data_IF_702375403348
#
_entry.id   IF_702375403348
#
_cell.length_a   1.000
_cell.length_b   1.000
_cell.length_c   1.000
_cell.angle_alpha   90.00
_cell.angle_beta   90.00
_cell.angle_gamma   90.00
#
_symmetry.space_group_name_H-M   'P 1'
#
loop_
_entity.id
_entity.type
_entity.pdbx_description
1 polymer ?
#
# COMPACT_ATOMS: atom_id res chain seq x y z
N UNK A 1 -13.08 40.28 -14.42
CA UNK A 1 -12.10 39.73 -14.11
C UNK A 1 -11.26 39.17 -14.41
N UNK A 2 -9.96 39.37 -15.20
CA UNK A 2 -8.86 39.15 -16.02
C UNK A 2 -7.58 38.90 -15.58
N UNK A 3 -7.37 37.78 -15.51
CA UNK A 3 -5.79 37.57 -15.64
C UNK A 3 -5.49 36.79 -17.29
N UNK A 4 -4.70 38.05 -18.12
CA UNK A 4 -4.78 38.21 -19.43
C UNK A 4 -3.64 37.38 -19.75
N UNK A 5 -3.59 36.18 -20.59
CA UNK A 5 -2.07 35.24 -21.26
C UNK A 5 -1.66 36.59 -21.96
N UNK A 6 -0.56 36.69 -21.97
CA UNK A 6 0.54 37.74 -22.44
C UNK A 6 1.20 36.66 -23.46
N UNK A 7 1.91 35.53 -23.06
CA UNK A 7 2.06 34.69 -24.54
C UNK A 7 1.89 33.55 -23.66
N UNK A 8 2.37 32.69 -24.82
CA UNK A 8 2.69 30.95 -24.70
C UNK A 8 3.93 30.75 -25.58
N UNK A 9 5.32 30.47 -24.55
CA UNK A 9 6.62 29.74 -25.01
C UNK A 9 7.55 30.48 -24.09
N UNK A 10 8.56 30.64 -25.06
CA UNK A 10 10.33 30.74 -24.46
C UNK A 10 10.32 32.69 -24.86
N UNK A 11 10.70 33.90 -23.47
CA UNK A 11 10.41 35.04 -23.27
C UNK A 11 11.76 35.44 -24.86
N UNK A 12 11.42 35.83 -25.84
CA UNK A 12 12.81 36.32 -27.34
C UNK A 12 12.83 37.96 -26.48
N UNK A 13 14.29 38.13 -26.90
CA UNK A 13 15.24 39.85 -26.51
C UNK A 13 14.34 40.43 -25.92
N UNK A 14 13.64 41.30 -27.22
CA UNK A 14 12.78 42.43 -26.78
C UNK A 14 11.25 42.25 -25.70
N UNK A 15 10.97 41.39 -25.47
CA UNK A 15 10.10 40.94 -24.94
C UNK A 15 10.58 40.91 -22.93
N UNK A 16 12.15 39.97 -23.42
CA UNK A 16 12.94 39.81 -21.89
C UNK A 16 12.72 41.33 -21.19
N UNK A 17 13.23 42.40 -22.13
CA UNK A 17 13.45 43.88 -20.88
C UNK A 17 12.13 43.96 -20.75
N UNK A 18 10.90 43.55 -21.27
CA UNK A 18 9.78 44.05 -20.81
C UNK A 18 9.40 43.30 -19.49
N UNK A 19 9.70 42.18 -19.31
CA UNK A 19 9.78 41.31 -18.25
C UNK A 19 10.88 41.21 -16.86
N UNK A 20 11.46 42.42 -16.44
CA UNK A 20 12.04 42.29 -15.47
C UNK A 20 11.83 42.08 -14.35
N UNK A 21 10.56 42.89 -13.67
CA UNK A 21 9.61 42.30 -12.59
C UNK A 21 8.80 41.26 -12.54
N UNK A 22 8.90 39.79 -12.95
CA UNK A 22 8.38 38.58 -12.49
C UNK A 22 8.04 38.02 -10.90
N UNK A 23 6.92 37.49 -11.40
CA UNK A 23 6.74 36.71 -10.34
C UNK A 23 6.65 34.98 -10.75
N UNK A 24 7.56 34.20 -10.23
CA UNK A 24 7.52 33.03 -10.89
C UNK A 24 7.64 31.96 -9.45
N UNK A 25 7.56 30.33 -10.12
CA UNK A 25 7.24 29.82 -8.61
C UNK A 25 8.88 29.50 -8.01
N UNK A 26 8.68 29.48 -6.94
CA UNK A 26 9.93 29.28 -6.04
C UNK A 26 10.61 27.99 -6.15
N UNK A 27 11.60 27.25 -6.05
CA UNK A 27 12.48 26.15 -5.83
C UNK A 27 11.69 25.28 -5.32
N UNK A 28 11.33 24.37 -6.46
CA UNK A 28 10.59 22.77 -6.23
C UNK A 28 11.97 22.01 -5.49
N UNK A 29 12.02 21.33 -4.35
CA UNK A 29 12.82 20.22 -4.29
C UNK A 29 12.13 19.04 -4.70
N UNK A 30 12.96 17.37 -4.87
CA UNK A 30 12.21 16.43 -5.25
C UNK A 30 10.49 15.79 -4.83
N UNK A 31 10.33 16.26 -3.63
CA UNK A 31 8.75 15.79 -3.07
C UNK A 31 8.37 16.91 -2.67
N UNK A 32 8.72 18.28 -3.31
CA UNK A 32 7.39 19.37 -2.72
C UNK A 32 6.68 19.49 -3.99
N UNK A 33 5.52 20.11 -3.34
CA UNK A 33 4.35 19.85 -4.51
C UNK A 33 3.91 21.65 -4.34
N UNK A 34 3.53 22.25 -3.48
CA UNK A 34 3.52 23.70 -3.73
C UNK A 34 4.64 24.38 -3.15
N UNK A 35 4.90 25.49 -3.73
CA UNK A 35 5.76 26.34 -3.48
C UNK A 35 5.18 27.93 -3.22
N UNK A 36 6.00 29.40 -3.21
CA UNK A 36 5.52 30.22 -2.83
C UNK A 36 5.22 30.80 -4.64
N UNK A 37 5.14 31.83 -4.85
CA UNK A 37 5.61 32.76 -6.02
C UNK A 37 6.76 33.87 -5.04
N UNK A 38 8.02 33.73 -6.11
CA UNK A 38 8.94 34.42 -5.76
C UNK A 38 8.82 35.46 -6.64
N UNK A 39 9.22 36.96 -6.32
CA UNK A 39 9.95 37.85 -7.60
C UNK A 39 11.22 37.63 -8.22
N UNK A 40 11.35 37.19 -9.03
CA UNK A 40 12.76 36.72 -10.14
C UNK A 40 13.44 38.13 -10.05
N UNK A 41 14.33 38.62 -8.83
CA UNK A 41 15.04 39.57 -8.69
C UNK A 41 16.41 39.60 -9.26
N UNK A 42 16.21 40.46 -10.43
CA UNK A 42 17.90 40.56 -10.97
C UNK A 42 18.79 39.48 -11.63
N UNK A 43 18.32 39.64 -12.78
CA UNK A 43 19.78 39.10 -13.82
C UNK A 43 20.65 39.92 -13.66
N UNK A 44 21.76 39.76 -13.22
CA UNK A 44 23.41 40.46 -13.65
C UNK A 44 23.01 42.18 -12.57
N UNK A 45 23.08 42.08 -11.64
CA UNK A 45 22.95 43.03 -10.60
C UNK A 45 22.26 44.61 -11.16
N UNK A 46 20.95 43.89 -11.69
CA UNK A 46 20.08 45.55 -12.19
C UNK A 46 18.82 44.81 -11.76
N UNK A 47 18.09 44.88 -9.92
CA UNK A 47 16.71 44.54 -10.56
C UNK A 47 16.85 45.65 -8.65
N UNK A 48 15.17 46.47 -8.80
CA UNK A 48 15.19 47.12 -8.25
C UNK A 48 14.58 46.80 -6.69
N UNK A 49 13.55 45.50 -6.68
CA UNK A 49 13.16 44.83 -5.85
C UNK A 49 13.67 43.53 -5.54
N UNK A 50 14.62 43.98 -4.40
CA UNK A 50 14.83 42.79 -3.02
C UNK A 50 13.93 43.24 -1.91
N UNK A 51 12.80 43.93 -1.57
CA UNK A 51 12.23 43.92 -0.50
C UNK A 51 10.66 43.82 -0.67
N UNK A 52 9.83 43.07 -1.94
CA UNK A 52 8.87 41.99 -2.27
C UNK A 52 8.66 40.89 -1.20
N UNK A 53 7.93 41.65 0.09
CA UNK A 53 7.45 40.11 0.86
C UNK A 53 7.22 38.90 -0.35
N UNK A 54 7.01 37.65 -0.31
CA UNK A 54 7.17 36.22 -0.82
C UNK A 54 5.47 36.31 -0.89
N UNK A 55 5.62 36.09 -2.33
CA UNK A 55 4.13 35.73 -2.71
C UNK A 55 2.92 37.09 -2.93
N UNK A 56 3.50 38.22 -2.64
CA UNK A 56 2.26 38.82 -2.34
C UNK A 56 2.17 39.65 -3.97
N UNK A 57 0.78 39.77 -4.48
CA UNK A 57 0.92 40.41 -5.86
C UNK A 57 0.07 41.61 -5.94
N UNK A 58 0.36 42.45 -6.85
CA UNK A 58 -0.59 43.97 -7.11
C UNK A 58 -1.26 43.88 -8.36
N UNK A 59 -1.58 45.09 -8.76
CA UNK A 59 -2.16 45.22 -10.12
C UNK A 59 -1.44 45.35 -11.23
N UNK A 60 -1.30 44.77 -11.62
CA UNK A 60 -0.46 44.92 -12.96
C UNK A 60 0.84 43.70 -12.98
N UNK A 61 0.73 43.41 -11.81
CA UNK A 61 1.72 41.98 -11.27
C UNK A 61 2.51 41.26 -12.80
N UNK A 62 3.53 40.78 -13.16
CA UNK A 62 3.44 39.66 -13.87
C UNK A 62 3.70 38.53 -13.57
N UNK A 63 3.10 37.46 -13.95
CA UNK A 63 3.13 36.28 -13.36
C UNK A 63 3.65 35.16 -14.32
N UNK A 64 4.95 34.33 -14.17
CA UNK A 64 5.25 33.65 -15.20
C UNK A 64 4.95 32.09 -14.63
N UNK A 65 4.22 31.67 -15.32
CA UNK A 65 3.72 29.99 -15.09
C UNK A 65 4.64 28.96 -16.06
N UNK A 66 5.65 28.11 -15.04
CA UNK A 66 6.50 27.16 -15.70
C UNK A 66 5.71 25.82 -16.41
N UNK A 67 6.30 25.06 -17.49
CA UNK A 67 5.70 23.55 -17.54
C UNK A 67 5.44 23.05 -16.75
N UNK A 68 4.84 22.29 -16.94
CA UNK A 68 4.21 21.48 -15.82
C UNK A 68 4.01 21.92 -13.99
N UNK A 69 3.68 23.14 -14.07
CA UNK A 69 3.05 23.80 -12.77
C UNK A 69 1.82 24.33 -13.13
N UNK A 70 0.58 24.25 -11.88
CA UNK A 70 -0.45 25.53 -12.13
C UNK A 70 -0.03 26.53 -11.52
N UNK A 71 -0.11 27.87 -11.42
CA UNK A 71 -0.50 29.03 -10.57
C UNK A 71 -2.10 29.26 -9.67
N UNK A 72 -1.48 29.44 -8.57
CA UNK A 72 -3.09 29.59 -7.92
C UNK A 72 -3.44 31.44 -7.58
N UNK A 73 -3.90 31.96 -7.17
CA UNK A 73 -4.11 33.33 -6.88
C UNK A 73 -5.07 33.18 -5.81
N UNK A 74 -4.57 33.37 -4.85
CA UNK A 74 -5.05 33.72 -3.41
C UNK A 74 -5.38 35.07 -3.16
N UNK A 75 -6.89 34.96 -2.60
CA UNK A 75 -7.30 36.46 -1.99
C UNK A 75 -7.74 36.02 -0.16
N UNK A 76 -7.70 36.73 0.18
CA UNK A 76 -8.94 36.79 1.75
C UNK A 76 -10.06 35.78 1.45
N UNK A 77 -10.49 35.87 0.64
CA UNK A 77 -12.16 35.14 0.43
C UNK A 77 -11.94 33.08 -0.43
N UNK A 78 -10.40 33.24 -0.80
CA UNK A 78 -10.18 31.73 -1.06
C UNK A 78 -9.32 32.15 -2.38
N UNK A 79 -9.35 31.36 -3.22
CA UNK A 79 -8.84 30.84 -4.32
C UNK A 79 -9.81 31.43 -5.23
N UNK A 80 -8.93 32.88 -5.97
CA UNK A 80 -9.25 33.36 -6.93
C UNK A 80 -9.07 33.49 -8.27
N UNK A 81 -7.85 32.59 -8.60
CA UNK A 81 -7.95 32.51 -9.97
C UNK A 81 -7.12 31.52 -10.22
N UNK A 82 -6.99 30.61 -11.29
CA UNK A 82 -6.17 29.54 -11.36
C UNK A 82 -5.81 28.93 -12.82
N UNK A 83 -4.24 28.98 -12.29
CA UNK A 83 -4.09 29.30 -14.48
C UNK A 83 -3.25 27.96 -14.55
N UNK A 84 -3.46 26.95 -15.33
CA UNK A 84 -3.06 25.60 -15.63
C UNK A 84 -1.80 25.47 -16.94
N UNK A 85 -2.54 26.43 -17.49
CA UNK A 85 -1.14 26.67 -18.75
C UNK A 85 -0.30 26.91 -18.99
N UNK A 86 1.24 26.58 -18.65
CA UNK A 86 2.26 27.71 -19.24
C UNK A 86 2.67 28.81 -19.35
N UNK A 87 3.55 29.43 -19.79
CA UNK A 87 2.87 31.36 -20.24
C UNK A 87 3.19 32.50 -19.29
N UNK A 88 3.67 33.15 -19.77
CA UNK A 88 3.30 34.83 -18.89
C UNK A 88 1.74 35.37 -18.99
N UNK A 89 1.01 35.73 -18.05
CA UNK A 89 0.47 36.19 -17.94
C UNK A 89 0.80 37.82 -17.04
N UNK A 90 -0.33 38.48 -16.88
CA UNK A 90 -0.70 39.99 -16.59
C UNK A 90 -2.09 39.66 -15.51
N UNK A 91 -1.81 40.06 -14.29
CA UNK A 91 -2.72 40.42 -13.23
C UNK A 91 -3.42 41.29 -13.44
N UNK A 92 -4.54 41.63 -13.37
CA UNK A 92 -5.47 42.70 -13.69
C UNK A 92 -6.72 42.74 -12.08
N UNK A 93 -6.69 43.19 -11.37
CA UNK A 93 -7.64 43.68 -10.14
C UNK A 93 -9.02 44.16 -10.65
N UNK A 94 -10.22 43.85 -10.98
CA UNK A 94 -11.27 44.79 -10.78
C UNK A 94 -11.81 45.28 -12.29
N UNK A 95 -11.15 45.06 -13.39
CA UNK A 95 -11.28 46.15 -14.70
C UNK A 95 -12.40 44.83 -15.30
N UNK A 96 -13.57 44.83 -15.98
CA UNK A 96 -14.12 44.15 -16.87
C UNK A 96 -13.41 45.11 -17.86
N UNK A 97 -13.01 44.21 -19.07
CA UNK A 97 -12.56 44.61 -20.55
C UNK A 97 -12.74 46.01 -20.64
N UNK A 98 -12.16 47.02 -20.48
CA UNK A 98 -12.17 48.19 -21.25
C UNK A 98 -12.32 48.33 -22.79
N UNK A 99 -12.35 46.94 -23.85
CA UNK A 99 -12.49 47.71 -25.09
C UNK A 99 -13.94 48.06 -25.61
N UNK A 100 -14.69 49.04 -24.53
CA UNK A 100 -15.67 50.06 -25.42
C UNK A 100 -15.41 50.97 -25.23
N UNK A 101 -15.31 51.89 -25.80
CA UNK A 101 -15.07 53.41 -25.79
C UNK A 101 -15.22 54.22 -24.33
N UNK A 102 -14.58 54.84 -23.95
CA UNK A 102 -14.17 56.75 -23.39
C UNK A 102 -14.23 56.20 -22.14
N UNK A 103 -13.11 57.64 -21.61
CA UNK A 103 -12.88 58.62 -20.12
C UNK A 103 -11.76 58.41 -19.76
N UNK A 104 -10.86 58.91 -19.87
CA UNK A 104 -9.58 59.18 -18.81
C UNK A 104 -10.19 59.54 -17.50
N UNK A 105 -11.04 59.29 -16.97
CA UNK A 105 -11.61 59.61 -15.66
C UNK A 105 -11.55 58.70 -14.11
N UNK A 106 -10.79 57.52 -14.19
CA UNK A 106 -10.28 56.59 -13.16
C UNK A 106 -9.12 56.51 -12.79
N UNK A 107 -8.24 57.12 -13.41
CA UNK A 107 -6.86 57.63 -12.82
C UNK A 107 -6.81 57.65 -11.28
N UNK A 108 -7.05 58.91 -10.89
CA UNK A 108 -7.12 59.56 -9.80
C UNK A 108 -7.43 58.96 -8.92
N UNK A 109 -8.83 58.45 -8.54
CA UNK A 109 -9.68 57.63 -7.52
C UNK A 109 -8.95 56.45 -6.90
N UNK A 110 -8.19 56.14 -7.87
CA UNK A 110 -7.21 54.45 -7.00
C UNK A 110 -6.01 54.69 -6.44
N UNK A 111 -5.22 56.68 -6.50
CA UNK A 111 -4.43 56.69 -5.78
C UNK A 111 -5.00 57.27 -4.14
N UNK A 112 -6.33 58.03 -4.35
CA UNK A 112 -6.91 58.27 -3.30
C UNK A 112 -7.39 57.29 -2.10
N UNK A 113 -7.41 56.16 -2.74
CA UNK A 113 -7.99 54.80 -1.75
C UNK A 113 -6.93 54.33 -1.02
N UNK A 114 -5.27 54.76 -1.73
CA UNK A 114 -4.07 53.94 -0.66
C UNK A 114 -4.40 55.16 0.48
N UNK A 115 -4.45 56.49 0.55
CA UNK A 115 -4.19 57.29 1.63
C UNK A 115 -4.87 57.27 2.76
N UNK A 116 -6.03 56.96 2.65
CA UNK A 116 -7.31 56.95 3.79
C UNK A 116 -7.45 55.46 4.41
N UNK A 117 -6.22 54.72 4.64
CA UNK A 117 -6.35 53.33 5.34
C UNK A 117 -4.80 53.38 6.07
N UNK A 118 -4.73 54.04 6.95
CA UNK A 118 -4.00 53.82 8.15
C UNK A 118 -2.24 52.71 8.17
N UNK A 119 -2.11 52.51 6.71
CA UNK A 119 -0.34 52.22 6.29
C UNK A 119 -0.62 50.43 6.58
N UNK A 120 -1.89 50.13 6.61
CA UNK A 120 -2.07 48.23 6.61
C UNK A 120 -2.72 48.19 4.59
N UNK A 121 -1.99 47.48 3.69
CA UNK A 121 -2.63 47.51 2.68
C UNK A 121 -3.75 46.54 2.28
N UNK A 122 -4.72 46.72 2.13
CA UNK A 122 -6.11 46.76 2.09
C UNK A 122 -6.04 45.25 1.25
N UNK A 123 -6.60 44.30 1.40
CA UNK A 123 -6.14 42.89 0.90
C UNK A 123 -4.86 42.09 0.65
N UNK A 124 -3.81 41.54 1.39
CA UNK A 124 -2.92 40.63 0.93
C UNK A 124 -3.35 39.81 -0.36
N UNK A 125 -3.02 40.07 -1.67
CA UNK A 125 -3.35 38.65 -2.37
C UNK A 125 -1.63 38.18 -3.03
N UNK A 126 -2.36 36.36 -2.79
CA UNK A 126 -0.89 36.34 -2.86
C UNK A 126 -0.84 34.68 -4.02
N UNK A 127 0.17 34.63 -5.04
CA UNK A 127 0.24 33.48 -5.71
C UNK A 127 1.11 32.15 -5.39
N UNK A 128 0.83 31.30 -5.00
CA UNK A 128 1.39 29.98 -5.37
C UNK A 128 1.37 28.92 -6.43
N UNK A 129 2.39 28.02 -6.05
CA UNK A 129 2.46 27.31 -7.50
C UNK A 129 2.18 25.89 -7.13
N UNK A 130 2.00 24.86 -7.90
CA UNK A 130 1.64 23.54 -7.82
C UNK A 130 2.65 22.87 -8.66
N UNK A 131 3.51 21.85 -8.53
CA UNK A 131 4.16 20.41 -8.87
C UNK A 131 2.75 19.91 -9.86
N UNK A 132 3.00 20.11 -11.17
CA UNK A 132 2.38 18.75 -11.85
C UNK A 132 2.69 17.45 -12.48
N UNK A 133 4.66 17.42 -12.35
CA UNK A 133 5.04 16.80 -12.72
C UNK A 133 4.85 15.32 -11.70
N UNK A 134 5.67 14.15 -12.32
CA UNK A 134 5.34 12.96 -11.15
C UNK A 134 6.76 12.90 -10.19
N UNK A 135 6.26 13.13 -9.11
CA UNK A 135 6.82 12.92 -7.72
C UNK A 135 7.58 11.80 -7.63
N UNK A 136 8.87 11.70 -7.69
CA UNK A 136 9.11 10.29 -7.34
C UNK A 136 9.90 10.30 -6.29
N UNK A 137 10.09 8.74 -6.03
CA UNK A 137 11.19 8.13 -4.93
C UNK A 137 10.72 8.25 -3.70
N UNK A 138 9.08 8.26 -3.23
CA UNK A 138 8.37 8.76 -2.26
C UNK A 138 8.61 7.26 -1.30
N UNK A 139 9.55 7.06 -0.72
CA UNK A 139 9.69 5.75 0.00
C UNK A 139 8.60 4.91 1.25
N UNK A 140 8.59 3.69 1.09
CA UNK A 140 7.76 2.93 1.76
C UNK A 140 8.03 1.72 2.16
N UNK A 141 7.59 1.23 3.06
CA UNK A 141 8.25 0.17 3.59
C UNK A 141 6.84 -0.63 4.46
N UNK A 142 6.60 -1.72 4.77
CA UNK A 142 5.64 -2.08 5.77
C UNK A 142 6.50 -2.32 7.30
N UNK A 143 5.65 -1.48 7.91
CA UNK A 143 6.01 -2.37 10.07
C UNK A 143 5.98 -3.09 10.34
N UNK A 144 4.53 -3.92 9.80
CA UNK A 144 4.36 -5.11 10.47
C UNK A 144 4.56 -6.21 8.84
N UNK A 145 4.72 -8.04 9.11
CA UNK A 145 5.13 -8.21 8.42
C UNK A 145 3.39 -8.37 7.87
N UNK A 146 3.31 -8.85 6.38
CA UNK A 146 2.28 -9.20 5.75
C UNK A 146 1.98 -11.25 5.20
N UNK A 147 1.04 -11.07 5.80
CA UNK A 147 0.77 -12.59 5.47
C UNK A 147 0.88 -12.70 3.49
N UNK A 148 1.20 -13.81 3.36
CA UNK A 148 1.29 -13.94 2.21
C UNK A 148 0.87 -15.61 1.59
N UNK A 149 0.01 -15.38 1.22
CA UNK A 149 -0.64 -16.92 0.99
C UNK A 149 0.12 -17.65 -0.32
N UNK A 150 1.09 -18.43 -0.63
CA UNK A 150 2.00 -18.85 -1.65
C UNK A 150 1.51 -20.24 -2.07
N UNK A 151 0.42 -20.16 -3.06
CA UNK A 151 0.10 -21.36 -3.57
C UNK A 151 1.17 -22.35 -3.91
N UNK A 152 2.38 -21.83 -4.34
CA UNK A 152 3.53 -22.95 -4.46
C UNK A 152 3.68 -23.69 -3.34
N UNK A 153 4.07 -22.83 -1.89
CA UNK A 153 3.81 -23.39 -0.60
C UNK A 153 2.93 -24.12 0.08
N UNK A 154 1.52 -23.71 -0.56
CA UNK A 154 0.61 -23.92 -0.10
C UNK A 154 0.21 -23.89 1.69
N UNK A 155 1.30 -22.77 2.14
CA UNK A 155 1.04 -22.39 3.55
C UNK A 155 1.01 -20.62 3.11
N UNK A 156 0.33 -19.99 4.47
CA UNK A 156 0.88 -18.80 4.76
C UNK A 156 2.19 -18.48 5.24
N UNK A 157 2.86 -17.29 4.62
CA UNK A 157 4.38 -17.18 4.49
C UNK A 157 4.05 -15.47 5.04
N UNK A 158 4.83 -14.99 5.85
CA UNK A 158 5.42 -13.50 6.01
C UNK A 158 6.13 -12.78 5.09
N UNK A 159 5.66 -11.73 4.67
CA UNK A 159 7.22 -11.27 4.10
C UNK A 159 6.83 -9.63 4.35
N UNK A 160 7.89 -9.02 4.49
CA UNK A 160 8.54 -7.38 4.24
C UNK A 160 8.50 -6.82 3.15
N UNK A 161 7.92 -5.97 2.78
CA UNK A 161 8.29 -5.54 1.79
C UNK A 161 8.97 -3.91 1.59
N UNK A 162 9.64 -3.80 1.41
CA UNK A 162 10.28 -2.16 0.73
C UNK A 162 10.30 -1.62 -0.59
N UNK A 163 10.02 -0.20 -0.43
CA UNK A 163 10.37 0.39 -2.05
C UNK A 163 10.13 1.89 -2.00
N UNK A 164 9.57 2.48 -3.42
CA UNK A 164 9.62 3.63 -3.78
C UNK A 164 8.12 3.85 -4.18
N UNK A 165 7.05 4.94 -3.96
CA UNK A 165 6.12 5.19 -4.57
C UNK A 165 6.37 6.36 -5.56
N UNK A 166 5.42 6.70 -6.62
CA UNK A 166 5.83 8.03 -7.55
C UNK A 166 4.08 8.52 -7.36
N UNK A 167 4.04 9.78 -7.25
CA UNK A 167 2.80 10.14 -6.91
C UNK A 167 2.75 11.55 -8.18
N UNK A 168 1.28 11.61 -8.19
CA UNK A 168 1.56 12.90 -9.72
C UNK A 168 -0.10 13.50 -9.35
N UNK A 169 -0.05 14.87 -9.25
CA UNK A 169 -1.21 15.78 -8.92
C UNK A 169 -1.91 15.79 -10.71
N UNK A 170 -3.17 15.96 -10.84
CA UNK A 170 -4.08 15.59 -11.21
C UNK A 170 -4.98 16.63 -11.55
N UNK A 171 -5.80 16.52 -10.35
CA UNK A 171 -6.78 17.34 -10.11
C UNK A 171 -5.91 18.49 -9.41
N UNK A 172 -5.10 19.79 -9.61
CA UNK A 172 -4.72 20.59 -8.74
C UNK A 172 -5.69 21.58 -8.34
N UNK A 173 -6.91 21.53 -8.69
CA UNK A 173 -8.09 22.39 -7.71
C UNK A 173 -8.54 22.06 -6.59
N UNK A 174 -8.86 20.30 -6.50
CA UNK A 174 -9.32 19.90 -5.93
C UNK A 174 -8.31 19.69 -4.71
N UNK A 175 -6.56 19.12 -5.34
CA UNK A 175 -5.47 19.00 -4.58
C UNK A 175 -5.34 20.25 -3.34
N UNK A 176 -5.61 21.37 -3.90
CA UNK A 176 -5.17 22.72 -2.91
C UNK A 176 -6.71 22.69 -1.83
N UNK A 177 -7.88 22.17 -2.73
CA UNK A 177 -9.18 22.50 -1.62
C UNK A 177 -8.77 21.39 -0.28
N UNK A 178 -8.57 20.32 -0.80
CA UNK A 178 -8.94 18.78 0.37
C UNK A 178 -7.72 18.64 0.84
N UNK A 179 -6.29 18.85 0.41
CA UNK A 179 -5.31 18.37 1.09
C UNK A 179 -4.11 18.92 1.63
N UNK A 180 -4.24 20.15 1.15
CA UNK A 180 -3.10 21.24 1.01
C UNK A 180 -4.02 22.30 2.62
N UNK A 181 -2.96 22.64 3.70
CA UNK A 181 -3.50 23.07 4.81
C UNK A 181 -3.47 24.52 4.28
N UNK A 182 -4.70 25.47 4.44
CA UNK A 182 -5.50 26.73 4.25
C UNK A 182 -4.41 27.92 4.91
N UNK A 183 -3.24 27.59 5.73
CA UNK A 183 -2.89 28.62 6.16
C UNK A 183 -0.71 28.49 5.36
N UNK A 184 -1.07 27.52 4.88
CA UNK A 184 0.91 26.78 4.29
C UNK A 184 0.90 26.99 2.99
N UNK A 185 1.69 28.14 2.42
CA UNK A 185 2.48 28.35 1.26
C UNK A 185 3.31 27.68 0.45
N UNK A 186 4.08 26.39 1.25
CA UNK A 186 4.59 25.60 0.80
C UNK A 186 4.60 24.46 1.20
N UNK A 187 4.15 23.19 0.47
CA UNK A 187 3.60 22.17 1.04
C UNK A 187 4.96 20.56 0.49
N UNK A 188 5.06 19.99 1.57
CA UNK A 188 5.97 18.95 0.63
C UNK A 188 5.42 17.23 0.96
N UNK A 189 5.15 16.26 0.29
CA UNK A 189 5.09 14.93 0.63
C UNK A 189 6.03 14.63 1.80
N UNK A 190 6.72 15.25 2.07
CA UNK A 190 7.86 14.78 3.33
C UNK A 190 7.55 15.17 4.65
N UNK A 191 7.02 16.30 4.83
CA UNK A 191 6.34 17.13 5.59
C UNK A 191 5.05 15.82 6.62
N UNK A 192 5.30 15.41 7.67
CA UNK A 192 5.29 14.45 8.47
C UNK A 192 3.71 14.53 8.65
N UNK A 193 2.74 15.52 8.64
CA UNK A 193 1.72 15.00 8.07
C UNK A 193 0.85 14.55 7.20
N UNK A 194 0.98 15.06 5.76
CA UNK A 194 0.51 14.06 4.82
C UNK A 194 1.55 12.84 4.65
N UNK A 195 2.82 13.14 4.77
CA UNK A 195 3.51 11.56 4.71
C UNK A 195 3.01 10.78 5.67
N UNK A 196 2.66 11.02 6.71
CA UNK A 196 2.31 9.76 7.45
C UNK A 196 0.99 9.06 7.04
N UNK A 197 0.07 10.29 6.66
CA UNK A 197 -1.40 9.87 5.78
C UNK A 197 -1.05 8.91 4.66
N UNK A 198 -0.37 9.25 3.73
CA UNK A 198 0.12 8.82 2.19
C UNK A 198 0.51 7.60 2.94
N UNK A 199 1.19 7.36 3.53
CA UNK A 199 2.37 6.18 4.01
C UNK A 199 0.75 4.72 4.71
N UNK A 200 0.28 5.41 5.55
CA UNK A 200 -1.18 4.36 5.62
C UNK A 200 -1.58 3.81 5.00
N UNK A 201 -2.18 4.93 4.07
CA UNK A 201 -3.50 4.78 3.47
C UNK A 201 -2.31 3.58 2.17
N UNK A 202 -1.39 4.01 1.49
CA UNK A 202 -0.63 3.15 0.15
C UNK A 202 -0.53 1.88 1.10
N UNK A 203 -0.02 1.35 2.07
CA UNK A 203 0.55 0.13 2.61
C UNK A 203 -0.79 -0.34 2.70
N UNK A 204 -2.00 0.09 3.31
CA UNK A 204 -3.52 -0.38 3.26
C UNK A 204 -3.69 -1.68 1.71
N UNK A 205 -3.48 -0.33 0.74
CA UNK A 205 -3.91 -0.38 -0.61
C UNK A 205 -2.97 -1.64 -1.21
N UNK A 206 -1.86 -1.62 -1.26
CA UNK A 206 -0.26 -2.46 -1.76
C UNK A 206 -1.05 -4.03 -0.78
N UNK A 207 -1.52 -4.02 0.50
CA UNK A 207 -1.47 -5.51 1.10
C UNK A 207 -2.54 -5.83 0.46
N UNK A 208 -4.02 -5.11 -0.06
CA UNK A 208 -4.75 -5.12 -0.55
C UNK A 208 -4.55 -6.00 -2.39
N UNK A 209 -3.41 -5.39 -2.98
CA UNK A 209 -2.81 -5.36 -4.25
C UNK A 209 -2.02 -7.08 -4.18
N UNK A 210 -1.14 -7.21 -3.09
CA UNK A 210 -0.34 -8.51 -2.69
C UNK A 210 -1.36 -9.20 -2.71
N UNK A 211 -2.29 -9.47 -1.48
CA UNK A 211 -3.04 -10.43 -1.35
C UNK A 211 -3.99 -11.02 -3.05
N UNK A 212 -4.24 -9.81 -3.47
CA UNK A 212 -4.76 -10.14 -5.20
C UNK A 212 -4.24 -11.18 -5.90
N UNK A 213 -2.58 -11.27 -5.88
CA UNK A 213 -1.50 -11.47 -6.84
C UNK A 213 -1.37 -12.76 -6.66
N UNK A 214 -1.82 -13.26 -4.84
CA UNK A 214 -1.33 -14.31 -3.97
C UNK A 214 -1.63 -15.32 -4.70
N UNK A 215 -2.89 -15.61 -5.55
CA UNK A 215 -3.27 -16.95 -6.04
C UNK A 215 -2.48 -17.05 -7.25
N UNK A 216 -1.81 -16.17 -8.20
CA UNK A 216 -0.72 -16.21 -9.43
C UNK A 216 -0.02 -16.36 -9.57
N UNK A 217 0.81 -15.43 -8.33
CA UNK A 217 1.99 -15.38 -8.57
C UNK A 217 2.79 -15.90 -7.19
N UNK A 218 3.81 -16.20 -7.53
CA UNK A 218 4.69 -16.74 -6.31
C UNK A 218 5.87 -15.36 -5.61
N UNK A 219 6.01 -15.29 -4.54
CA UNK A 219 6.26 -14.24 -4.17
C UNK A 219 7.70 -13.39 -4.78
N UNK A 220 8.51 -14.68 -5.09
CA UNK A 220 9.39 -13.91 -6.00
C UNK A 220 9.41 -13.94 -7.51
N UNK A 221 8.10 -13.81 -7.59
CA UNK A 221 7.46 -13.25 -9.02
C UNK A 221 7.34 -11.91 -8.42
N UNK A 222 6.74 -11.24 -7.27
CA UNK A 222 6.30 -10.10 -7.09
C UNK A 222 7.07 -9.11 -7.45
N UNK A 223 8.56 -9.38 -7.57
CA UNK A 223 8.69 -7.82 -7.96
C UNK A 223 8.82 -7.39 -9.30
N UNK A 224 8.74 -8.51 -10.35
CA UNK A 224 8.43 -8.20 -11.38
C UNK A 224 6.96 -8.11 -11.85
N UNK A 225 6.12 -7.76 -10.83
CA UNK A 225 4.66 -7.64 -11.11
C UNK A 225 4.37 -5.86 -10.84
N UNK A 226 5.62 -5.05 -10.23
CA UNK A 226 5.09 -3.90 -9.60
C UNK A 226 4.07 -3.03 -10.68
N UNK A 227 4.13 -3.26 -11.63
CA UNK A 227 3.19 -2.39 -12.79
C UNK A 227 1.37 -2.57 -12.52
N UNK A 228 1.61 -4.30 -11.97
CA UNK A 228 0.27 -4.98 -11.75
C UNK A 228 -0.12 -4.54 -10.38
N UNK A 229 0.80 -4.56 -9.51
CA UNK A 229 0.56 -3.80 -8.01
C UNK A 229 0.41 -2.54 -8.05
N UNK A 230 1.10 -1.44 -9.02
CA UNK A 230 0.22 0.17 -9.03
C UNK A 230 -1.28 -0.07 -9.27
N UNK A 231 -1.17 -1.08 -10.97
CA UNK A 231 -2.32 -0.81 -11.23
C UNK A 231 -3.96 -1.06 -10.38
N UNK A 232 -3.84 -2.41 -9.03
CA UNK A 232 -4.25 -2.88 -8.64
C UNK A 232 -4.31 -1.69 -7.14
N UNK A 233 -3.54 -0.93 -6.48
CA UNK A 233 -3.55 0.48 -5.72
C UNK A 233 -4.46 1.34 -6.39
N UNK A 234 -4.12 1.57 -8.06
CA UNK A 234 -4.95 2.67 -7.96
C UNK A 234 -6.50 2.35 -8.44
N UNK A 235 -7.00 1.13 -8.35
CA UNK A 235 -8.01 0.29 -8.48
C UNK A 235 -8.60 0.19 -7.06
N UNK A 236 -8.27 0.48 -5.88
CA UNK A 236 -8.98 0.36 -4.75
C UNK A 236 -9.76 1.16 -4.73
N UNK A 237 -11.01 0.82 -3.99
CA UNK A 237 -11.95 1.78 -3.61
C UNK A 237 -12.36 2.69 -2.32
N UNK A 238 -11.27 1.88 -1.34
CA UNK A 238 -11.42 2.22 0.06
C UNK A 238 -9.95 3.38 0.40
N UNK A 239 -8.83 3.30 0.10
CA UNK A 239 -7.52 3.70 0.28
C UNK A 239 -7.38 4.95 -0.59
N UNK A 240 -5.52 4.07 -1.13
CA UNK A 240 -4.85 5.21 -2.07
C UNK A 240 -5.67 4.89 -3.63
N UNK A 241 -6.61 4.50 -4.01
CA UNK A 241 -7.21 4.31 -5.22
C UNK A 241 -8.30 5.47 -4.65
N UNK A 242 -8.51 5.83 -3.91
CA UNK A 242 -9.75 6.80 -3.47
C UNK A 242 -8.94 8.42 -3.86
N UNK A 243 -7.60 8.34 -3.77
CA UNK A 243 -6.95 10.14 -3.69
C UNK A 243 -7.48 10.37 -4.88
N UNK A 244 -7.55 10.29 -5.88
CA UNK A 244 -7.65 11.19 -6.96
C UNK A 244 -9.45 11.79 -7.26
N UNK A 245 -10.49 10.91 -6.08
CA UNK A 245 -11.62 11.48 -6.04
C UNK A 245 -11.47 12.60 -4.66
N UNK A 246 -10.73 12.18 -3.86
CA UNK A 246 -10.79 12.58 -2.80
C UNK A 246 -9.89 14.22 -2.36
N UNK A 247 -8.43 13.82 -3.02
CA UNK A 247 -7.60 14.63 -2.57
C UNK A 247 -7.04 14.99 -4.27
N UNK A 248 -7.59 14.64 -5.31
CA UNK A 248 -6.82 15.09 -6.77
C UNK A 248 -5.44 15.33 -7.19
N UNK A 249 -4.77 13.70 -6.49
CA UNK A 249 -3.66 13.76 -6.82
C UNK A 249 -3.81 11.97 -6.76
N UNK A 250 -2.43 11.38 -7.53
CA UNK A 250 -3.00 9.65 -7.45
C UNK A 250 -1.30 8.94 -7.69
N UNK A 251 -1.17 7.70 -7.58
CA UNK A 251 -0.39 6.84 -7.34
C UNK A 251 -0.25 6.26 -9.06
N UNK A 252 1.23 7.05 -9.53
CA UNK A 252 1.75 6.92 -10.94
C UNK A 252 2.21 5.65 -11.13
N UNK A 253 2.92 5.59 -10.52
CA UNK A 253 4.04 4.17 -10.03
C UNK A 253 4.14 3.71 -8.57
N UNK A 254 4.71 2.04 -8.41
CA UNK A 254 5.30 1.61 -7.59
C UNK A 254 6.39 0.85 -8.28
N UNK A 255 7.84 1.17 -7.33
CA UNK A 255 8.92 0.22 -7.25
C UNK A 255 8.63 -0.57 -6.13
N UNK A 256 8.87 -2.07 -6.46
CA UNK A 256 9.39 -2.54 -5.30
C UNK A 256 11.03 -3.05 -5.20
N UNK A 257 11.81 -2.36 -4.28
CA UNK A 257 13.16 -2.56 -4.04
C UNK A 257 13.55 -3.98 -3.31
N UNK A 258 12.74 -4.27 -2.44
CA UNK A 258 12.56 -5.83 -1.73
C UNK A 258 11.86 -6.02 -1.55
N UNK A 259 11.46 -7.35 -1.03
CA UNK A 259 10.66 -8.32 -0.42
C UNK A 259 10.91 -9.72 -0.03
N UNK A 260 11.37 -9.33 1.61
CA UNK A 260 11.94 -10.79 2.12
C UNK A 260 10.89 -11.31 2.74
N UNK A 261 11.13 -12.45 2.73
CA UNK A 261 10.54 -13.68 4.13
C UNK A 261 10.75 -12.94 5.21
N UNK A 262 10.13 -13.20 6.60
CA UNK A 262 10.24 -13.50 7.75
C UNK A 262 11.30 -14.06 8.34
N UNK A 263 12.42 -14.22 9.51
CA UNK A 263 13.21 -15.37 9.53
C UNK A 263 12.47 -17.25 10.05
N UNK A 264 10.81 -16.26 10.50
CA UNK A 264 10.15 -17.91 10.77
C UNK A 264 9.83 -18.47 9.53
N UNK A 265 9.31 -17.55 8.51
CA UNK A 265 9.01 -17.71 7.27
C UNK A 265 10.18 -18.54 6.03
N UNK A 266 11.39 -17.96 6.24
CA UNK A 266 12.73 -18.44 5.23
C UNK A 266 12.56 -20.10 6.35
N UNK A 267 12.45 -20.40 6.97
CA UNK A 267 12.61 -21.93 7.88
C UNK A 267 12.11 -22.55 7.19
N UNK A 268 10.23 -22.08 7.49
CA UNK A 268 9.11 -22.97 6.51
C UNK A 268 9.92 -23.10 5.44
N UNK A 269 10.17 -21.84 4.33
CA UNK A 269 10.87 -22.36 2.75
C UNK A 269 11.48 -23.11 2.98
N UNK A 270 12.72 -23.21 3.96
CA UNK A 270 13.90 -23.70 3.73
C UNK A 270 13.44 -25.59 4.28
N UNK A 271 12.70 -25.78 5.18
CA UNK A 271 12.35 -27.09 5.21
C UNK A 271 11.31 -27.74 4.35
N UNK A 272 10.44 -26.93 3.35
CA UNK A 272 9.83 -27.20 2.58
C UNK A 272 10.74 -27.71 1.47
N UNK A 273 11.52 -26.76 1.08
CA UNK A 273 13.22 -27.14 -0.45
C UNK A 273 13.93 -28.49 0.23
N UNK A 274 14.06 -28.31 1.89
CA UNK A 274 15.17 -29.93 1.77
C UNK A 274 13.85 -30.97 1.61
N UNK A 275 13.09 -31.27 2.63
CA UNK A 275 12.04 -32.22 1.90
C UNK A 275 11.75 -32.73 0.98
N UNK A 276 11.47 -31.82 0.02
CA UNK A 276 10.79 -31.73 -1.49
C UNK A 276 11.95 -32.41 -2.22
N UNK A 277 13.68 -31.83 -2.04
CA UNK A 277 15.07 -32.43 -2.58
C UNK A 277 15.16 -33.79 -2.22
N UNK A 278 14.71 -34.28 -0.62
CA UNK A 278 14.95 -35.61 -0.23
C UNK A 278 13.67 -36.07 -1.02
N UNK A 279 12.47 -36.19 -1.25
CA UNK A 279 11.42 -36.84 -1.76
C UNK A 279 12.22 -37.18 -2.89
N UNK A 280 12.26 -35.71 -3.98
CA UNK A 280 12.45 -36.08 -5.31
C UNK A 280 13.44 -36.74 -5.84
N UNK A 281 14.58 -36.87 -5.04
CA UNK A 281 15.81 -37.64 -4.68
C UNK A 281 15.36 -39.54 -5.02
N UNK A 282 14.22 -39.40 -3.90
CA UNK A 282 13.72 -40.62 -3.92
C UNK A 282 12.31 -40.99 -4.94
N UNK A 283 12.06 -40.01 -5.65
CA UNK A 283 10.90 -40.37 -6.52
C UNK A 283 11.40 -40.70 -7.57
N UNK A 284 12.76 -39.77 -8.21
CA UNK A 284 13.97 -40.53 -9.04
C UNK A 284 13.99 -42.52 -9.30
N UNK A 285 13.98 -42.71 -8.24
CA UNK A 285 13.88 -43.86 -7.77
C UNK A 285 12.82 -44.90 -7.81
N UNK A 286 11.81 -45.57 -8.54
CA UNK A 286 11.20 -46.27 -8.63
C UNK A 286 10.13 -46.60 -7.42
N UNK A 287 8.72 -46.79 -7.58
CA UNK A 287 8.07 -46.63 -6.19
C UNK A 287 8.47 -48.48 -5.57
N UNK A 288 9.33 -49.00 -5.57
CA UNK A 288 9.98 -50.23 -5.25
C UNK A 288 10.89 -49.44 -3.38
N UNK A 289 11.27 -48.06 -3.91
CA UNK A 289 12.04 -47.63 -3.17
C UNK A 289 10.92 -46.66 -1.82
N UNK A 290 10.51 -46.66 -2.03
CA UNK A 290 9.26 -46.01 -1.64
C UNK A 290 8.93 -47.63 -0.02
N UNK A 291 8.56 -48.15 -1.00
CA UNK A 291 8.40 -49.72 0.10
C UNK A 291 9.93 -50.23 0.84
N UNK A 292 10.49 -49.75 0.23
CA UNK A 292 11.75 -50.14 0.77
C UNK A 292 12.14 -49.22 2.34
N UNK A 293 11.97 -47.71 1.96
CA UNK A 293 11.90 -46.76 2.72
C UNK A 293 11.55 -47.02 3.73
N UNK A 294 9.89 -47.10 3.71
CA UNK A 294 8.95 -47.45 5.38
C UNK A 294 9.25 -48.78 5.66
N UNK A 295 10.21 -49.82 4.92
CA UNK A 295 10.62 -50.89 5.86
C UNK A 295 11.71 -50.65 6.54
N UNK A 296 12.41 -49.79 5.58
CA UNK A 296 13.77 -49.54 6.21
C UNK A 296 13.13 -48.64 7.53
N UNK A 297 12.37 -47.28 7.91
CA UNK A 297 11.74 -47.27 9.06
C UNK A 297 11.19 -47.77 9.78
N UNK A 298 10.39 -49.26 9.21
CA UNK A 298 10.05 -50.06 10.75
C UNK A 298 11.10 -50.76 10.55
N UNK A 299 12.47 -51.10 10.38
CA UNK A 299 13.42 -52.28 10.45
C UNK A 299 14.14 -50.98 11.37
N UNK A 300 14.76 -49.95 11.09
CA UNK A 300 15.10 -48.99 12.07
C UNK A 300 14.17 -48.75 13.48
N UNK A 301 12.77 -48.60 13.41
CA UNK A 301 12.11 -48.58 14.74
C UNK A 301 12.07 -49.75 15.16
N UNK A 302 12.30 -50.89 14.97
CA UNK A 302 12.89 -52.55 15.52
C UNK A 302 13.91 -52.36 15.86
N UNK A 303 15.03 -52.04 15.12
CA UNK A 303 16.14 -51.60 15.83
C UNK A 303 16.86 -51.29 17.50
N UNK A 304 15.81 -50.02 17.17
CA UNK A 304 16.07 -48.74 18.05
C UNK A 304 15.28 -49.33 19.34
N UNK A 305 13.69 -49.71 19.16
CA UNK A 305 12.91 -50.05 20.35
C UNK A 305 12.94 -51.65 20.73
N UNK A 306 13.67 -52.46 20.23
CA UNK A 306 13.45 -53.65 20.10
C UNK A 306 12.08 -54.27 19.55
N UNK A 307 11.92 -55.56 19.24
CA UNK A 307 10.89 -56.62 19.50
C UNK A 307 9.86 -56.40 20.54
N UNK A 308 9.23 -55.41 21.03
CA UNK A 308 8.34 -55.91 22.05
C UNK A 308 7.34 -56.90 21.59
N UNK A 309 6.46 -57.44 22.77
CA UNK A 309 5.99 -58.89 22.66
C UNK A 309 4.86 -58.52 21.74
N UNK A 310 4.37 -57.21 20.98
CA UNK A 310 3.37 -56.81 19.68
C UNK A 310 3.86 -57.01 18.43
N UNK A 311 5.52 -57.03 18.32
CA UNK A 311 6.09 -57.04 17.08
C UNK A 311 6.39 -58.78 16.63
N UNK A 312 6.00 -59.62 17.26
CA UNK A 312 6.41 -61.10 17.24
C UNK A 312 5.19 -61.21 16.74
N UNK A 313 3.57 -60.96 17.11
CA UNK A 313 2.37 -61.33 16.63
C UNK A 313 2.45 -60.78 14.74
N UNK A 314 2.96 -59.26 14.66
CA UNK A 314 3.16 -58.64 13.44
C UNK A 314 3.88 -59.96 12.15
N UNK A 315 4.82 -60.34 13.27
CA UNK A 315 5.73 -61.40 11.98
C UNK A 315 5.30 -62.66 11.74
N UNK A 316 4.58 -63.37 12.86
CA UNK A 316 3.77 -64.45 12.19
C UNK A 316 2.59 -64.41 11.49
N UNK A 317 1.85 -63.11 11.42
CA UNK A 317 0.73 -62.77 10.89
C UNK A 317 1.49 -62.88 8.95
N UNK A 318 2.21 -61.58 8.89
CA UNK A 318 3.38 -61.62 7.50
C UNK A 318 3.97 -62.84 7.18
N UNK A 319 4.54 -63.69 8.02
CA UNK A 319 5.05 -65.38 7.37
C UNK A 319 4.03 -65.95 6.66
N UNK A 320 2.57 -65.81 6.84
CA UNK A 320 1.98 -66.51 6.79
C UNK A 320 1.22 -66.14 5.56
N UNK A 321 1.46 -64.83 5.33
CA UNK A 321 0.98 -64.09 4.19
C UNK A 321 1.93 -64.54 2.92
N UNK A 322 3.29 -64.40 3.26
CA UNK A 322 4.30 -65.07 1.89
C UNK A 322 4.12 -66.40 1.71
N UNK A 323 3.54 -67.08 2.14
CA UNK A 323 3.52 -68.50 1.93
C UNK A 323 3.26 -69.17 0.60
N UNK A 324 3.57 -69.04 -0.43
CA UNK A 324 2.68 -69.31 -1.75
C UNK A 324 2.19 -70.46 -2.06
N UNK A 325 1.30 -71.28 -1.31
CA UNK A 325 1.14 -72.58 -1.43
C UNK A 325 -0.21 -72.59 -1.39
N UNK A 326 -1.09 -71.53 -1.66
CA UNK A 326 -2.64 -71.45 -1.12
C UNK A 326 -3.18 -70.66 -1.87
N UNK A 327 -2.88 -70.15 -2.87
CA UNK A 327 -2.94 -69.24 -3.87
C UNK A 327 -4.73 -69.83 -4.37
N UNK A 328 -5.51 -69.39 -3.88
CA UNK A 328 -7.41 -69.48 -4.42
C UNK A 328 -7.76 -68.21 -4.94
N UNK A 329 -8.12 -68.50 -5.88
CA UNK A 329 -8.84 -67.04 -6.52
C UNK A 329 -10.31 -66.69 -6.11
N UNK A 330 -9.84 -65.45 -5.21
CA UNK A 330 -11.55 -65.02 -4.83
C UNK A 330 -11.95 -64.21 -5.69
N UNK A 331 -13.38 -64.59 -6.77
CA UNK A 331 -14.13 -64.23 -7.71
C UNK A 331 -14.92 -62.60 -6.93
N UNK A 332 -14.97 -61.76 -7.70
CA UNK A 332 -16.00 -60.90 -8.10
C UNK A 332 -17.50 -61.08 -7.70
N UNK A 333 -18.39 -60.36 -6.96
CA UNK A 333 -19.50 -59.80 -7.73
C UNK A 333 -19.82 -58.25 -7.26
N UNK A 334 -20.63 -57.76 -8.34
CA UNK A 334 -21.35 -56.21 -8.16
C UNK A 334 -22.50 -56.10 -7.36
N UNK A 335 -23.05 -55.09 -7.98
CA UNK A 335 -23.23 -54.00 -6.93
C UNK A 335 -24.75 -53.90 -6.15
N UNK A 336 -24.57 -52.90 -5.34
CA UNK A 336 -25.93 -51.95 -4.07
C UNK A 336 -27.35 -52.56 -4.59
N UNK A 337 -28.56 -51.93 -3.78
CA UNK A 337 -29.66 -51.52 -4.04
C UNK A 337 -29.55 -50.34 -2.27
N UNK A 338 -30.79 -49.50 -2.49
CA UNK A 338 -30.12 -48.29 -1.64
C UNK A 338 -30.52 -48.22 0.13
N UNK A 339 -30.28 -47.96 0.67
CA UNK A 339 -31.15 -47.04 2.06
C UNK A 339 -31.35 -46.08 1.95
N UNK A 340 -33.46 -46.15 2.36
CA UNK A 340 -33.72 -45.15 2.76
C UNK A 340 -34.22 -45.11 4.35
N UNK A 341 -34.19 -44.41 5.23
CA UNK A 341 -34.51 -43.96 6.42
C UNK A 341 -34.81 -44.80 7.73
N UNK A 342 -33.98 -44.44 8.82
CA UNK A 342 -34.65 -44.35 9.97
C UNK A 342 -33.58 -43.47 11.20
N UNK A 343 -33.58 -42.35 11.69
CA UNK A 343 -33.32 -41.69 12.94
C UNK A 343 -33.94 -42.09 14.12
N UNK A 344 -33.24 -42.02 15.12
CA UNK A 344 -31.73 -41.60 15.80
C UNK A 344 -31.86 -42.21 17.03
N UNK A 345 -30.13 -43.17 17.47
CA UNK A 345 -30.01 -43.08 19.27
C UNK A 345 -28.99 -42.90 19.45
N UNK A 346 -28.47 -41.77 20.29
CA UNK A 346 -27.91 -42.14 21.40
C UNK A 346 -26.29 -42.84 21.43
N UNK A 347 -25.06 -42.35 20.80
CA UNK A 347 -23.72 -43.41 21.24
C UNK A 347 -23.30 -42.48 22.90
N UNK A 348 -23.25 -43.10 23.93
CA UNK A 348 -22.03 -42.42 24.44
C UNK A 348 -20.68 -43.18 24.22
N UNK A 349 -20.29 -42.74 23.81
CA UNK A 349 -18.68 -43.20 23.44
C UNK A 349 -17.88 -42.82 24.41
N UNK A 350 -17.31 -44.25 25.19
CA UNK A 350 -16.36 -44.27 26.24
C UNK A 350 -14.77 -43.71 25.47
N UNK A 351 -14.72 -42.27 25.75
CA UNK A 351 -13.24 -42.24 25.47
C UNK A 351 -11.95 -43.10 25.56
N UNK A 352 -10.92 -43.43 24.39
CA UNK A 352 -9.44 -43.67 25.17
C UNK A 352 -8.61 -42.98 25.99
N UNK A 353 -7.83 -43.64 26.86
CA UNK A 353 -7.19 -43.40 27.94
C UNK A 353 -6.24 -41.83 27.00
N UNK A 354 -5.69 -42.18 25.81
CA UNK A 354 -5.02 -40.96 25.35
C UNK A 354 -6.03 -39.81 24.85
N UNK A 355 -6.86 -39.72 24.85
CA UNK A 355 -7.92 -38.89 24.84
C UNK A 355 -8.37 -38.11 25.80
N UNK A 356 -8.51 -39.13 26.99
CA UNK A 356 -8.67 -38.65 28.28
C UNK A 356 -8.04 -37.53 29.03
N UNK A 357 -6.59 -37.80 28.56
CA UNK A 357 -5.25 -37.25 29.30
C UNK A 357 -4.86 -35.46 28.11
N UNK A 358 -5.53 -35.97 27.00
CA UNK A 358 -5.52 -34.62 26.04
C UNK A 358 -6.75 -33.74 26.60
N UNK A 359 -7.79 -34.27 27.01
CA UNK A 359 -8.50 -33.60 27.18
C UNK A 359 -8.38 -32.68 28.67
N UNK A 360 -7.93 -33.47 29.51
CA UNK A 360 -7.85 -32.52 30.76
C UNK A 360 -6.43 -31.54 30.84
N UNK A 361 -5.65 -31.83 29.69
CA UNK A 361 -4.59 -30.70 29.57
C UNK A 361 -5.41 -29.88 29.01
N UNK A 362 -6.38 -29.71 27.91
CA UNK A 362 -6.98 -28.24 27.46
C UNK A 362 -8.30 -27.89 28.31
N UNK A 363 -8.46 -28.48 29.21
CA UNK A 363 -9.60 -28.33 30.60
C UNK A 363 -8.87 -27.42 31.30
N UNK A 364 -7.15 -27.87 32.09
CA UNK A 364 -6.04 -27.15 32.76
C UNK A 364 -5.77 -25.47 32.11
N UNK A 365 -5.70 -25.97 30.60
CA UNK A 365 -4.93 -24.42 30.06
C UNK A 365 -5.90 -23.47 30.05
N UNK A 366 -7.36 -23.81 30.01
CA UNK A 366 -8.65 -22.76 30.18
C UNK A 366 -8.85 -22.51 31.74
N UNK A 367 -8.74 -23.31 32.71
CA UNK A 367 -8.55 -22.83 34.17
C UNK A 367 -7.16 -21.66 33.86
N UNK A 368 -6.52 -21.31 33.57
CA UNK A 368 -5.32 -21.24 33.53
C UNK A 368 -5.45 -19.46 33.11
N UNK A 369 -6.23 -19.83 31.79
CA UNK A 369 -6.30 -18.16 31.15
C UNK A 369 -7.53 -17.87 32.15
N UNK A 370 -8.30 -18.51 32.98
CA UNK A 370 -9.47 -17.88 33.88
C UNK A 370 -10.72 -18.02 32.86
N UNK A 371 -10.78 -19.17 32.02
CA UNK A 371 -12.55 -19.21 31.38
C UNK A 371 -12.84 -20.17 32.06
N UNK A 372 -12.70 -20.94 32.84
CA UNK A 372 -12.63 -22.13 34.17
C UNK A 372 -13.10 -21.63 35.03
N UNK A 373 -13.42 -21.80 36.46
CA UNK A 373 -13.32 -22.11 37.54
C UNK A 373 -12.56 -23.59 37.87
N UNK A 374 -12.11 -23.67 39.44
CA UNK A 374 -11.38 -24.59 39.69
C UNK A 374 -12.80 -25.65 40.01
N UNK A 375 -13.47 -24.99 40.78
CA UNK A 375 -14.98 -26.29 40.56
C UNK A 375 -15.59 -26.86 39.66
N UNK A 376 -15.53 -26.09 38.34
CA UNK A 376 -15.79 -26.66 37.02
C UNK A 376 -15.06 -27.70 36.41
N UNK A 377 -14.14 -27.37 36.77
CA UNK A 377 -12.51 -28.16 36.10
C UNK A 377 -12.68 -29.40 37.33
N UNK A 378 -12.87 -29.59 38.39
CA UNK A 378 -13.03 -30.59 38.89
C UNK A 378 -14.00 -31.69 38.96
N UNK A 379 -15.06 -30.77 38.13
CA UNK A 379 -16.39 -31.57 37.79
C UNK A 379 -16.33 -32.68 36.55
N UNK A 380 -15.51 -31.85 35.80
CA UNK A 380 -15.45 -32.45 34.34
C UNK A 380 -14.45 -33.22 34.38
N UNK A 381 -13.14 -33.39 35.01
CA UNK A 381 -12.19 -34.17 35.38
C UNK A 381 -12.95 -35.56 35.86
N UNK A 382 -13.52 -35.72 36.71
CA UNK A 382 -14.35 -37.08 37.65
C UNK A 382 -15.29 -37.54 36.51
N UNK A 383 -16.18 -36.51 35.45
CA UNK A 383 -16.85 -37.06 34.50
C UNK A 383 -15.34 -37.68 33.07
N UNK A 384 -14.84 -36.86 33.17
CA UNK A 384 -14.20 -37.82 31.78
C UNK A 384 -12.91 -38.91 32.41
N UNK A 385 -12.85 -38.89 33.54
CA UNK A 385 -12.23 -40.12 34.13
C UNK A 385 -12.89 -41.27 34.60
N UNK A 386 -14.20 -40.91 34.84
CA UNK A 386 -15.40 -42.14 35.20
C UNK A 386 -15.12 -41.93 36.93
N UNK A 387 -14.63 -41.45 37.19
CA UNK A 387 -14.51 -41.77 38.57
C UNK A 387 -15.89 -41.55 39.79
#
# INVERSE_FOLDING_TARGET
MAVIKAFAGALGGTFADLWRDIITAGPFTEHTVVVPGIPRGSNNDRGSNEYGSEGIITNGSRIYVPENTAAFIFSETGIENVITESGGYEYRNGEQSVLAGDGIGSFFNQVADRFTFGGQPGRTKYVAFVNLREIRGIKFGTSAPLVYNDRFYGVDLEIRARGSMSLKVTDPVRFVRNFVPATTVSYSFDDEGPRRQILSEFVQSFIVAINSLSNEYRISQLPGKANDIAACVRGDRANAGTWNDRFGFEVSSVGIESIEFTEQSRQLVQQFASNKMNVAAYEGVSQQAGNMAAQQRIAQGIQDNGFGDGGMLLGMNMAQAINPMTAAPVQAPAPAPAPEAAAPASHTASMSVEEQVEAMKKLKELVDIGILSQEEFDAKKHEILGL
#
